data_IF_002445734171
#
_entry.id   IF_002445734171
#
_cell.length_a   1.000
_cell.length_b   1.000
_cell.length_c   1.000
_cell.angle_alpha   90.00
_cell.angle_beta   90.00
_cell.angle_gamma   90.00
#
_symmetry.space_group_name_H-M   'P 1'
#
loop_
_entity.id
_entity.type
_entity.pdbx_description
1 polymer ?
#
# COMPACT_ATOMS: atom_id res chain seq x y z
N UNK A 1 -6.97 -14.77 19.41
CA UNK A 1 -7.89 -14.51 18.55
C UNK A 1 -7.54 -13.05 18.05
N UNK A 2 -8.15 -12.38 19.00
CA UNK A 2 -8.46 -10.32 18.99
C UNK A 2 -7.56 -9.61 17.78
N UNK A 3 -6.00 -10.24 18.69
CA UNK A 3 -4.80 -9.38 17.88
C UNK A 3 -4.72 -10.22 16.88
N UNK A 4 -4.54 -11.22 16.63
CA UNK A 4 -4.07 -11.67 15.25
C UNK A 4 -4.87 -11.01 14.01
N UNK A 5 -6.42 -10.82 14.44
CA UNK A 5 -7.57 -10.22 13.46
C UNK A 5 -6.83 -8.50 13.00
N UNK A 6 -6.52 -8.10 14.48
CA UNK A 6 -5.99 -6.69 14.43
C UNK A 6 -4.70 -6.38 13.85
N UNK A 7 -3.61 -7.25 13.89
CA UNK A 7 -2.42 -7.31 12.89
C UNK A 7 -3.05 -7.42 11.33
N UNK A 8 -4.00 -8.06 10.97
CA UNK A 8 -4.50 -8.20 9.44
C UNK A 8 -5.26 -7.66 9.44
N UNK A 9 -6.47 -7.16 9.98
CA UNK A 9 -7.29 -6.26 9.48
C UNK A 9 -6.25 -4.22 9.19
N UNK A 10 -5.29 -4.02 10.27
CA UNK A 10 -5.05 -3.06 10.26
C UNK A 10 -4.25 -2.38 8.86
N UNK A 11 -3.46 -3.27 8.33
CA UNK A 11 -2.75 -2.92 6.80
C UNK A 11 -3.88 -3.29 5.29
N UNK A 12 -4.97 -3.96 5.69
CA UNK A 12 -5.79 -3.73 5.01
C UNK A 12 -6.81 -2.73 4.95
N UNK A 13 -7.00 -1.98 6.34
CA UNK A 13 -7.63 -1.09 6.39
C UNK A 13 -6.59 -0.02 5.84
N UNK A 14 -5.66 0.18 5.96
CA UNK A 14 -4.42 1.32 4.80
C UNK A 14 -4.87 0.79 3.83
N UNK A 15 -4.67 -0.12 3.24
CA UNK A 15 -4.83 -0.37 1.77
C UNK A 15 -6.07 -0.01 0.48
N UNK A 16 -7.37 -0.06 1.51
CA UNK A 16 -8.51 0.21 0.94
C UNK A 16 -8.46 2.21 1.29
N UNK A 17 -8.26 2.63 2.28
CA UNK A 17 -7.88 3.97 2.66
C UNK A 17 -6.78 4.53 1.40
N UNK A 18 -5.85 4.00 1.08
CA UNK A 18 -4.89 3.93 0.01
C UNK A 18 -5.64 3.91 -1.29
N UNK A 19 -6.13 2.81 -2.02
CA UNK A 19 -7.18 3.27 -3.18
C UNK A 19 -8.20 3.81 -3.08
N UNK A 20 -8.82 4.29 -1.85
CA UNK A 20 -9.67 5.47 -2.29
C UNK A 20 -8.91 7.02 -2.39
N UNK A 21 -7.76 7.20 -1.63
CA UNK A 21 -7.08 8.35 -2.46
C UNK A 21 -6.66 8.40 -3.79
N UNK A 22 -5.70 7.32 -4.19
CA UNK A 22 -4.78 7.68 -5.17
C UNK A 22 -6.01 6.83 -6.57
N UNK A 23 -6.67 6.17 -6.53
CA UNK A 23 -7.56 6.06 -7.43
C UNK A 23 -8.91 6.43 -7.67
N UNK A 24 -9.73 7.31 -6.45
CA UNK A 24 -10.93 8.09 -6.56
C UNK A 24 -10.93 9.13 -6.82
N UNK A 25 -9.99 9.83 -7.24
CA UNK A 25 -9.24 11.26 -8.21
C UNK A 25 -10.86 11.93 -8.98
N UNK A 26 -11.62 12.62 -8.96
CA UNK A 26 -12.47 13.34 -9.75
C UNK A 26 -11.68 14.53 -10.05
N UNK A 27 -10.80 14.98 -9.85
CA UNK A 27 -9.74 15.90 -10.21
C UNK A 27 -8.95 15.44 -11.88
N UNK A 28 -8.90 14.43 -11.92
CA UNK A 28 -7.80 13.96 -13.21
C UNK A 28 -8.09 15.06 -13.99
N UNK A 29 -8.97 15.63 -14.95
CA UNK A 29 -8.76 16.85 -15.45
C UNK A 29 -8.44 17.70 -15.60
N UNK A 30 -8.47 18.24 -14.18
CA UNK A 30 -7.80 19.53 -13.32
C UNK A 30 -6.44 19.37 -13.45
N UNK A 31 -5.99 18.00 -12.94
CA UNK A 31 -4.64 18.09 -13.09
C UNK A 31 -3.70 17.83 -14.16
N UNK A 32 -4.48 17.43 -15.23
CA UNK A 32 -4.15 17.32 -16.66
C UNK A 32 -3.71 18.75 -17.26
N UNK A 33 -4.47 19.93 -16.60
CA UNK A 33 -4.16 20.98 -16.97
C UNK A 33 -3.22 21.82 -15.91
N UNK A 34 -2.64 21.27 -15.20
CA UNK A 34 -1.60 21.80 -14.11
C UNK A 34 -0.20 21.55 -14.92
N UNK A 35 0.62 22.44 -14.35
CA UNK A 35 2.06 22.60 -14.62
C UNK A 35 2.79 21.29 -13.86
N UNK A 36 2.24 20.85 -12.97
CA UNK A 36 2.93 19.64 -12.11
C UNK A 36 2.63 18.60 -12.84
N UNK A 37 3.62 17.49 -12.90
CA UNK A 37 3.98 16.38 -13.31
C UNK A 37 2.51 15.16 -12.28
N UNK A 38 1.94 14.68 -13.05
CA UNK A 38 0.78 13.81 -12.31
C UNK A 38 1.63 12.49 -11.68
N UNK A 39 2.39 11.91 -12.01
CA UNK A 39 3.44 11.27 -11.62
C UNK A 39 3.62 12.01 -10.36
N UNK A 40 4.46 13.08 -10.24
CA UNK A 40 5.00 13.74 -8.72
C UNK A 40 3.62 13.85 -7.99
N UNK A 41 2.37 14.23 -7.78
CA UNK A 41 1.13 14.13 -7.57
C UNK A 41 0.65 12.51 -6.67
N UNK A 42 1.01 11.84 -7.43
CA UNK A 42 0.32 10.50 -7.48
C UNK A 42 1.48 9.79 -6.35
N UNK A 43 3.12 10.08 -6.40
CA UNK A 43 3.76 9.57 -5.92
C UNK A 43 4.52 10.64 -4.34
N UNK A 44 4.06 11.95 -4.25
CA UNK A 44 3.59 12.81 -2.69
C UNK A 44 2.40 12.06 -2.38
N UNK A 45 1.23 11.50 -2.64
CA UNK A 45 0.16 11.16 -1.89
C UNK A 45 0.60 9.86 -1.55
N UNK A 46 0.78 8.80 -2.36
CA UNK A 46 1.63 7.39 -1.98
C UNK A 46 2.42 7.81 -0.88
N UNK A 47 3.69 8.64 -0.55
CA UNK A 47 4.34 8.68 0.21
C UNK A 47 3.60 9.47 1.77
N UNK A 48 2.80 10.14 1.57
CA UNK A 48 2.02 10.87 2.75
C UNK A 48 0.95 9.70 3.38
N UNK A 49 0.50 8.41 2.43
CA UNK A 49 -0.42 7.37 2.96
C UNK A 49 0.94 6.16 3.44
N UNK A 50 2.07 6.48 3.04
CA UNK A 50 3.10 5.21 3.90
C UNK A 50 3.48 6.27 4.91
N UNK A 51 3.68 7.58 5.13
CA UNK A 51 4.01 7.76 6.75
C UNK A 51 3.06 8.15 7.51
N UNK A 52 1.80 8.24 6.80
CA UNK A 52 0.74 8.19 8.11
C UNK A 52 0.32 6.66 8.27
N UNK A 53 -0.10 5.76 7.77
CA UNK A 53 0.10 4.10 8.28
C UNK A 53 1.48 3.79 8.70
N UNK A 54 2.60 4.14 8.17
CA UNK A 54 3.60 3.75 9.68
C UNK A 54 3.43 4.38 10.72
N UNK A 55 2.92 5.71 10.83
CA UNK A 55 2.55 5.98 11.94
C UNK A 55 1.37 6.46 12.62
N UNK A 56 0.40 5.50 12.20
CA UNK A 56 -0.54 4.63 12.64
C UNK A 56 -0.11 4.03 13.27
N UNK A 57 0.58 2.78 12.60
CA UNK A 57 0.39 1.54 13.48
C UNK A 57 1.99 1.44 14.58
N UNK A 58 3.01 2.72 14.55
CA UNK A 58 3.44 2.78 15.91
C UNK A 58 2.43 3.51 16.92
N UNK A 59 2.09 4.37 16.71
CA UNK A 59 0.58 4.65 17.53
C UNK A 59 -0.70 3.51 18.05
N UNK A 60 -0.43 2.94 17.31
CA UNK A 60 -1.49 1.82 17.80
C UNK A 60 -0.57 0.45 18.68
N UNK A 61 0.58 0.58 17.91
CA UNK A 61 1.14 -0.97 17.93
C UNK A 61 2.42 -1.05 19.35
N UNK A 62 2.68 0.52 19.13
CA UNK A 62 3.89 0.48 20.24
C UNK A 62 3.08 0.59 22.31
N UNK A 63 2.33 1.05 22.42
CA UNK A 63 1.68 1.01 23.66
C UNK A 63 1.60 -0.37 23.77
N UNK A 64 0.40 -1.22 23.04
CA UNK A 64 0.72 -2.71 23.13
C UNK A 64 1.17 -3.57 23.00
N UNK A 65 2.80 -3.29 22.61
CA UNK A 65 3.94 -3.59 22.51
C UNK A 65 4.75 -3.40 24.41
N UNK A 66 4.67 -1.67 24.41
CA UNK A 66 5.44 -1.81 25.49
C UNK A 66 4.51 -2.53 26.97
N UNK A 67 3.15 -2.81 27.03
CA UNK A 67 2.28 -3.70 27.76
C UNK A 67 2.48 -5.28 27.59
N UNK A 68 3.33 -5.27 26.50
CA UNK A 68 3.31 -7.24 26.44
C UNK A 68 2.57 -7.69 26.32
N UNK A 69 1.27 -6.89 25.34
CA UNK A 69 -0.02 -7.41 25.18
C UNK A 69 -0.01 -7.90 23.54
N UNK A 70 1.16 -7.78 22.77
CA UNK A 70 1.29 -8.07 21.42
C UNK A 70 2.97 -8.44 21.57
N UNK A 71 3.50 -9.53 20.45
CA UNK A 71 4.97 -9.84 19.97
C UNK A 71 5.24 -9.88 20.98
N UNK A 72 5.37 -10.37 22.06
CA UNK A 72 5.80 -10.57 23.35
C UNK A 72 7.45 -11.65 23.07
N UNK A 73 6.85 -12.40 22.59
CA UNK A 73 7.92 -13.74 22.26
C UNK A 73 8.81 -13.04 21.14
N UNK A 74 8.91 -12.32 20.45
CA UNK A 74 9.59 -11.18 19.29
C UNK A 74 9.97 -10.01 19.45
N UNK A 75 9.63 -9.57 21.07
CA UNK A 75 10.17 -8.34 21.27
C UNK A 75 9.85 -7.22 20.33
N UNK A 76 10.57 -5.95 20.05
CA UNK A 76 10.11 -5.09 19.83
C UNK A 76 10.32 -5.04 17.67
N UNK A 77 10.73 -5.95 17.86
CA UNK A 77 11.00 -6.35 16.05
C UNK A 77 9.55 -6.92 15.23
N UNK A 78 8.49 -7.56 16.39
CA UNK A 78 7.53 -7.35 16.07
C UNK A 78 6.63 -6.36 15.18
N UNK A 79 7.31 -5.29 15.60
CA UNK A 79 6.70 -3.91 15.31
C UNK A 79 6.42 -3.97 13.67
N UNK A 80 7.90 -4.38 12.83
CA UNK A 80 7.70 -4.47 11.58
C UNK A 80 6.92 -5.10 10.62
N UNK A 81 5.96 -6.06 11.57
CA UNK A 81 4.75 -6.51 10.76
C UNK A 81 4.14 -5.67 10.57
N UNK A 82 3.01 -4.88 11.48
CA UNK A 82 1.98 -4.07 11.31
C UNK A 82 3.17 -2.99 9.95
N UNK A 83 3.86 -2.43 10.54
CA UNK A 83 4.57 -1.24 9.66
C UNK A 83 4.79 -1.84 8.10
N UNK A 84 5.56 -3.32 8.21
CA UNK A 84 5.79 -3.44 7.04
C UNK A 84 3.96 -3.59 6.48
N UNK A 85 3.14 -4.29 6.96
CA UNK A 85 2.14 -4.75 6.05
C UNK A 85 1.09 -3.50 6.14
N UNK A 86 1.57 -2.46 6.30
CA UNK A 86 0.70 -1.11 6.47
C UNK A 86 1.95 -0.48 4.71
N UNK A 87 2.85 -1.13 4.89
CA UNK A 87 3.47 -0.38 3.28
C UNK A 87 3.72 -1.21 2.36
N UNK A 88 3.23 -2.30 2.57
CA UNK A 88 3.15 -3.30 1.55
C UNK A 88 1.08 -3.14 0.62
N UNK A 89 0.35 -2.74 1.53
CA UNK A 89 -0.56 -2.07 1.18
C UNK A 89 -1.21 -1.27 0.42
N UNK A 90 -0.11 -0.27 0.88
CA UNK A 90 0.16 1.42 0.24
C UNK A 90 0.50 1.01 -1.02
N UNK A 91 1.72 0.54 -0.91
CA UNK A 91 2.32 0.02 -2.44
C UNK A 91 1.71 -0.59 -3.74
N UNK A 92 1.06 -1.88 -2.56
CA UNK A 92 -0.16 -2.57 -3.55
C UNK A 92 -1.12 -1.64 -4.29
N UNK A 93 -1.68 -0.79 -3.74
CA UNK A 93 -2.80 0.16 -4.02
C UNK A 93 -1.68 1.52 -4.65
N UNK A 94 -0.60 1.84 -4.79
CA UNK A 94 -0.33 2.79 -5.77
C UNK A 94 -0.24 1.85 -7.15
N UNK A 95 0.71 0.58 -6.98
CA UNK A 95 0.73 -0.12 -8.46
C UNK A 95 -0.59 -0.36 -8.95
N UNK A 96 -1.81 -1.11 -8.37
CA UNK A 96 -3.13 -1.07 -8.96
C UNK A 96 -4.03 0.06 -9.16
N UNK A 97 -3.99 0.90 -8.54
CA UNK A 97 -4.22 2.21 -8.84
C UNK A 97 -4.22 2.92 -10.54
N UNK A 98 -2.49 2.52 -10.63
CA UNK A 98 -2.23 2.70 -11.99
C UNK A 98 -2.36 2.26 -13.18
N UNK A 99 -2.55 0.50 -12.47
CA UNK A 99 -2.62 -0.25 -13.80
C UNK A 99 -4.00 -0.55 -13.88
N UNK A 100 -4.76 -0.70 -13.02
CA UNK A 100 -6.16 -1.16 -13.44
C UNK A 100 -7.47 -0.80 -13.56
N UNK A 101 -7.13 0.86 -13.69
CA UNK A 101 -7.85 2.20 -14.82
C UNK A 101 -8.97 2.34 -14.06
N UNK A 102 -9.65 1.26 -12.85
CA UNK A 102 -10.89 1.88 -12.21
C UNK A 102 -10.37 1.70 -10.30
N UNK A 103 -11.26 2.35 -9.73
CA UNK A 103 -11.02 2.25 -8.22
C UNK A 103 -11.14 0.63 -7.48
N UNK A 104 -12.69 0.20 -8.26
CA UNK A 104 -13.09 -1.25 -8.30
C UNK A 104 -11.93 -2.21 -8.18
N UNK A 105 -11.51 -2.05 -9.45
CA UNK A 105 -10.31 -2.93 -9.77
C UNK A 105 -9.14 -3.36 -9.43
N UNK A 106 -8.40 -1.83 -8.40
CA UNK A 106 -7.66 -1.24 -7.63
C UNK A 106 -7.75 -2.12 -6.52
N UNK A 107 -9.17 -1.70 -5.65
CA UNK A 107 -9.50 -2.22 -4.36
C UNK A 107 -9.39 -4.08 -4.37
N UNK A 108 -10.63 -4.60 -5.46
CA UNK A 108 -9.60 -5.95 -5.56
C UNK A 108 -8.44 -6.64 -5.68
N UNK A 109 -8.01 -5.92 -6.31
CA UNK A 109 -6.52 -5.96 -6.40
C UNK A 109 -5.66 -6.41 -4.75
N UNK A 110 -5.94 -5.03 -4.37
CA UNK A 110 -5.53 -5.32 -3.09
C UNK A 110 -5.65 -6.09 -1.86
N UNK A 111 -7.30 -6.09 -1.73
CA UNK A 111 -7.94 -7.49 -1.19
C UNK A 111 -7.17 -8.58 -1.39
N UNK A 112 -7.18 -9.02 -3.09
CA UNK A 112 -6.44 -10.37 -2.95
C UNK A 112 -5.09 -10.26 -3.09
N UNK A 113 -4.31 -9.31 -2.39
CA UNK A 113 -2.84 -9.45 -2.11
C UNK A 113 -2.86 -9.89 -0.36
N UNK A 114 -3.96 -9.01 0.18
CA UNK A 114 -3.86 -8.86 1.53
C UNK A 114 -4.61 -10.39 1.68
N UNK A 115 -5.10 -10.84 0.96
CA UNK A 115 -5.89 -12.53 1.25
C UNK A 115 -4.21 -13.31 0.93
N UNK A 116 -3.93 -13.01 -0.18
CA UNK A 116 -2.75 -13.91 -0.49
C UNK A 116 -1.09 -13.80 0.42
N UNK A 117 -1.45 -13.18 1.19
CA UNK A 117 -0.26 -12.54 2.02
C UNK A 117 -0.87 -13.53 3.69
N UNK A 118 -2.10 -12.79 4.03
CA UNK A 118 -2.82 -13.40 5.41
C UNK A 118 -3.03 -14.91 5.19
N UNK A 119 -2.87 -15.54 4.25
CA UNK A 119 -3.73 -17.23 4.10
C UNK A 119 -2.27 -18.09 3.65
N UNK A 120 -1.43 -17.39 2.49
CA UNK A 120 -0.41 -18.27 1.68
C UNK A 120 0.97 -17.97 2.47
N UNK A 121 1.32 -16.39 2.49
CA UNK A 121 2.45 -16.24 2.24
C UNK A 121 2.85 -16.36 3.93
N UNK A 122 2.16 -15.27 4.75
CA UNK A 122 2.76 -15.28 6.22
C UNK A 122 2.66 -16.78 6.94
N UNK A 123 1.87 -17.56 6.83
CA UNK A 123 1.95 -19.01 7.59
C UNK A 123 3.25 -19.21 7.12
N UNK A 124 3.54 -19.40 5.89
CA UNK A 124 4.81 -20.26 5.17
C UNK A 124 6.64 -19.39 4.86
N UNK A 125 6.31 -18.64 5.66
CA UNK A 125 7.35 -17.66 5.38
C UNK A 125 7.59 -17.21 7.14
N UNK A 126 8.73 -18.01 8.07
CA UNK A 126 8.80 -18.07 8.98
C UNK A 126 9.78 -16.65 9.51
N UNK A 127 10.54 -16.64 8.91
CA UNK A 127 11.50 -15.21 8.88
C UNK A 127 11.64 -13.69 8.35
N UNK A 128 10.76 -13.28 9.62
CA UNK A 128 10.32 -11.62 9.69
C UNK A 128 10.77 -11.21 8.67
N UNK A 129 11.96 -11.02 8.68
CA UNK A 129 12.67 -10.37 7.13
C UNK A 129 12.18 -10.63 5.87
N UNK A 130 12.75 -11.73 5.52
CA UNK A 130 12.41 -12.35 4.10
C UNK A 130 10.51 -12.19 4.24
N UNK A 131 9.63 -12.05 5.08
CA UNK A 131 8.06 -11.95 5.51
C UNK A 131 7.82 -10.63 4.78
N UNK A 132 8.65 -9.69 4.97
CA UNK A 132 8.44 -8.40 5.20
C UNK A 132 9.41 -7.42 3.91
N UNK A 133 10.42 -8.21 4.08
CA UNK A 133 11.70 -7.34 2.78
C UNK A 133 10.73 -8.05 1.21
N UNK A 134 11.25 -8.83 1.69
CA UNK A 134 11.17 -9.70 0.31
C UNK A 134 9.48 -8.51 -0.95
N UNK A 135 8.59 -9.21 -0.18
CA UNK A 135 7.53 -8.61 -1.15
C UNK A 135 7.58 -7.14 -1.05
N UNK A 136 8.01 -6.37 -0.32
CA UNK A 136 8.53 -4.89 0.14
C UNK A 136 9.83 -4.55 -1.61
N UNK A 137 10.27 -5.21 -1.48
CA UNK A 137 11.70 -5.29 -2.63
C UNK A 137 11.08 -5.17 -3.65
N UNK A 138 10.15 -6.59 -4.22
CA UNK A 138 9.45 -6.57 -5.21
C UNK A 138 8.26 -5.26 -5.61
N UNK A 139 7.29 -4.75 -4.78
CA UNK A 139 6.48 -4.22 -4.87
C UNK A 139 7.32 -2.17 -5.24
N UNK A 140 7.80 -2.10 -4.78
CA UNK A 140 9.04 -1.07 -4.89
C UNK A 140 9.99 -0.88 -6.41
N UNK A 141 10.28 -2.15 -6.72
CA UNK A 141 10.61 -2.03 -8.19
C UNK A 141 9.36 -2.28 -8.86
N UNK A 142 8.22 -3.05 -8.82
CA UNK A 142 7.41 -2.47 -9.65
C UNK A 142 6.72 -0.94 -9.61
N UNK A 143 6.63 -0.27 -8.45
CA UNK A 143 6.25 1.12 -8.08
C UNK A 143 7.25 2.02 -8.86
N UNK A 144 8.82 1.48 -9.28
CA UNK A 144 9.27 2.32 -9.96
C UNK A 144 9.57 2.25 -11.64
N UNK A 145 9.17 1.19 -12.11
CA UNK A 145 8.63 0.65 -13.15
C UNK A 145 7.03 1.61 -13.80
N UNK A 146 6.40 1.34 -12.59
CA UNK A 146 5.02 2.06 -13.05
C UNK A 146 5.35 3.59 -12.92
N UNK A 147 6.46 4.36 -12.21
CA UNK A 147 7.26 5.85 -12.05
C UNK A 147 7.36 6.01 -13.35
N UNK A 148 8.34 5.56 -13.91
CA UNK A 148 8.96 5.55 -15.01
C UNK A 148 7.94 5.70 -16.05
N UNK A 149 6.57 4.54 -16.03
CA UNK A 149 6.00 4.17 -17.35
C UNK A 149 4.92 5.39 -17.30
N UNK A 150 4.23 5.83 -15.75
CA UNK A 150 3.71 7.26 -15.84
C UNK A 150 4.54 8.66 -16.23
N UNK A 151 5.54 8.78 -16.77
CA UNK A 151 6.71 9.77 -17.15
C UNK A 151 6.27 9.81 -18.83
N UNK A 152 6.21 8.52 -19.24
CA UNK A 152 5.96 8.23 -20.74
C UNK A 152 4.33 8.69 -21.24
N UNK A 153 5.09 10.26 -22.58
CA UNK A 153 3.66 10.78 -22.98
C UNK A 153 2.30 9.79 -23.56
N UNK A 154 3.10 8.40 -23.75
CA UNK A 154 2.06 7.70 -24.62
C UNK A 154 0.95 7.35 -23.44
N UNK A 155 1.20 7.38 -21.96
CA UNK A 155 0.37 7.26 -20.83
C UNK A 155 -0.69 8.05 -20.42
N UNK A 156 -0.09 9.21 -20.57
CA UNK A 156 -1.34 9.99 -20.55
C UNK A 156 -2.19 10.24 -21.67
N UNK A 157 -2.27 9.99 -22.82
CA UNK A 157 -3.13 9.72 -23.53
C UNK A 157 -3.90 8.83 -23.30
N UNK A 158 -3.61 7.07 -22.87
CA UNK A 158 -4.34 6.07 -23.09
C UNK A 158 -5.55 6.12 -21.90
N UNK A 159 -4.92 7.34 -20.39
CA UNK A 159 -6.02 7.73 -19.84
C UNK A 159 -7.10 8.72 -20.22
N UNK A 160 -6.82 9.40 -21.16
CA UNK A 160 -7.52 10.73 -21.62
C UNK A 160 -8.37 9.88 -22.60
N UNK A 161 -8.00 8.99 -23.14
CA UNK A 161 -9.07 8.33 -24.58
C UNK A 161 -9.84 7.11 -23.77
N UNK A 162 -9.61 6.36 -23.17
CA UNK A 162 -9.88 5.96 -22.41
C UNK A 162 -11.46 6.27 -21.73
N UNK A 163 -11.95 7.42 -21.65
CA UNK A 163 -13.15 8.28 -21.01
C UNK A 163 -13.86 8.29 -22.26
N UNK A 164 -14.06 8.15 -22.83
CA UNK A 164 -15.47 7.84 -24.42
C UNK A 164 -16.13 6.26 -24.26
#
# INVERSE_FOLDING_TARGET
>A
MAMLALTQVYPLTVGVCAVAVLAGDPLVEVQAASPVEFRAVQTLRAVILLAAGAVGALVMFVPLQALGIVYRDVGWMGLVTPVGGAALMVLTAYVAAALAGSSRNASLAVVAVWLFFALVWDPNVPLLALQRGLPLLALLAAAACIWRALGAPEYAWRKLGGAR
#
